data_IF_430257014675
#
_entry.id   IF_430257014675
#
_cell.length_a   1.000
_cell.length_b   1.000
_cell.length_c   1.000
_cell.angle_alpha   90.00
_cell.angle_beta   90.00
_cell.angle_gamma   90.00
#
_symmetry.space_group_name_H-M   'P 1'
#
loop_
_entity.id
_entity.type
_entity.pdbx_description
1 polymer ?
#
# COMPACT_ATOMS: atom_id res chain seq x y z
N UNK A 1 -5.93 4.77 -21.98
CA UNK A 1 -5.78 5.32 -20.33
C UNK A 1 -4.89 4.06 -19.76
N UNK A 2 -3.78 4.54 -19.33
CA UNK A 2 -2.70 3.20 -18.70
C UNK A 2 -3.39 2.88 -17.12
N UNK A 3 -2.93 1.69 -17.48
CA UNK A 3 -3.62 0.56 -15.92
C UNK A 3 -2.38 0.33 -15.55
N UNK A 4 -2.20 0.35 -14.13
CA UNK A 4 -1.17 0.15 -13.14
C UNK A 4 -2.58 -1.06 -11.82
N UNK A 5 -1.57 -1.56 -11.46
CA UNK A 5 -1.70 -2.86 -10.59
C UNK A 5 -1.28 -2.84 -9.26
N UNK A 6 -2.35 -2.75 -8.53
CA UNK A 6 -1.96 -2.54 -6.65
C UNK A 6 -1.82 -3.26 -6.18
N UNK A 7 -0.90 -3.49 -5.12
CA UNK A 7 -0.99 -4.99 -4.41
C UNK A 7 -0.39 -4.25 -2.54
N UNK A 8 -1.31 -4.38 -1.69
CA UNK A 8 -0.68 -4.04 0.03
C UNK A 8 -0.56 -5.16 0.61
N UNK A 9 -0.25 -5.23 1.70
CA UNK A 9 -0.35 -5.52 2.55
C UNK A 9 -0.32 -5.00 4.24
N UNK A 10 -1.29 -5.60 4.94
CA UNK A 10 -1.56 -4.23 5.93
C UNK A 10 -1.58 -5.18 7.40
N UNK A 11 -1.48 -4.15 8.65
CA UNK A 11 -1.86 -4.35 10.07
C UNK A 11 -3.22 -5.75 10.14
N UNK A 12 -3.94 -5.50 9.37
CA UNK A 12 -5.63 -6.04 9.41
C UNK A 12 -6.26 -5.63 8.47
N UNK A 13 -7.72 -6.22 8.82
CA UNK A 13 -8.86 -5.53 7.63
C UNK A 13 -9.93 -4.98 8.23
N UNK A 14 -9.72 -3.90 9.20
CA UNK A 14 -10.54 -3.30 9.98
C UNK A 14 -10.01 -1.89 9.45
N UNK A 15 -11.51 -0.82 9.73
CA UNK A 15 -11.31 0.63 8.53
C UNK A 15 -10.17 1.27 9.69
N UNK A 16 -9.79 1.00 10.80
CA UNK A 16 -8.42 1.83 10.98
C UNK A 16 -6.96 0.80 11.00
N UNK A 17 -7.05 -0.19 10.40
CA UNK A 17 -6.06 -0.91 10.18
C UNK A 17 -4.96 0.37 9.32
N UNK A 18 -3.62 -0.45 9.20
CA UNK A 18 -2.92 0.75 8.36
C UNK A 18 -1.99 -0.37 6.93
N UNK A 19 -1.71 0.12 6.19
CA UNK A 19 -0.31 -0.36 5.31
C UNK A 19 0.77 -0.60 5.76
N UNK A 20 1.17 -1.79 5.61
CA UNK A 20 2.72 -2.12 6.19
C UNK A 20 3.37 -2.60 4.81
N UNK A 21 2.72 -2.71 3.35
CA UNK A 21 3.91 -2.45 1.99
C UNK A 21 2.99 -2.17 1.21
N UNK A 22 3.42 -1.72 0.29
CA UNK A 22 2.72 -1.09 -1.10
C UNK A 22 3.70 -1.43 -2.54
N UNK A 23 2.84 -2.44 -3.54
CA UNK A 23 3.37 -2.47 -4.41
C UNK A 23 2.46 -2.03 -5.68
N UNK A 24 3.18 -1.03 -6.71
CA UNK A 24 2.40 -0.84 -7.66
C UNK A 24 3.06 -0.72 -9.10
N UNK A 25 2.66 -1.91 -9.76
CA UNK A 25 3.46 -2.38 -11.29
C UNK A 25 2.60 -1.57 -12.62
N UNK A 26 3.41 -1.50 -13.61
CA UNK A 26 3.08 -1.33 -14.81
C UNK A 26 2.30 -2.43 -15.35
N UNK A 27 1.79 -2.04 -16.60
CA UNK A 27 1.34 -2.73 -17.50
C UNK A 27 2.43 -4.06 -17.92
N UNK A 28 3.59 -3.88 -17.79
CA UNK A 28 4.87 -4.62 -18.36
C UNK A 28 5.43 -5.19 -17.24
N UNK A 29 4.73 -4.97 -15.94
CA UNK A 29 5.50 -6.20 -14.85
C UNK A 29 6.53 -4.72 -14.00
N UNK A 30 6.47 -3.99 -14.52
CA UNK A 30 7.57 -3.27 -14.11
C UNK A 30 7.02 -2.05 -12.40
N UNK A 31 7.91 -2.34 -11.38
CA UNK A 31 7.61 -1.52 -10.40
C UNK A 31 8.06 -0.11 -10.62
N UNK A 32 6.95 -0.04 -9.80
CA UNK A 32 6.62 1.75 -9.89
C UNK A 32 6.67 2.25 -8.55
N UNK A 33 6.58 1.56 -7.47
CA UNK A 33 6.49 1.79 -6.08
C UNK A 33 6.56 0.74 -5.73
N UNK A 34 7.44 0.14 -5.23
CA UNK A 34 7.93 -1.23 -4.12
C UNK A 34 8.56 -1.11 -2.96
N UNK A 35 7.37 -0.71 -1.70
CA UNK A 35 7.79 -0.48 -0.48
C UNK A 35 7.41 -1.14 0.71
N UNK A 36 8.38 -1.35 1.79
CA UNK A 36 7.62 -1.56 3.36
C UNK A 36 7.02 -0.35 3.17
N UNK A 37 5.89 -0.02 4.30
CA UNK A 37 5.44 1.23 5.21
C UNK A 37 5.40 0.90 6.53
N UNK A 38 5.55 2.27 7.13
CA UNK A 38 6.35 2.13 8.74
C UNK A 38 4.82 2.48 9.38
N UNK A 39 3.48 1.92 10.05
CA UNK A 39 2.25 1.91 10.45
C UNK A 39 2.37 3.28 11.60
N UNK A 40 1.61 4.58 11.16
CA UNK A 40 1.75 5.20 12.23
C UNK A 40 1.37 4.85 13.67
N UNK A 41 0.30 4.21 13.82
CA UNK A 41 -0.57 3.91 15.06
C UNK A 41 0.04 2.39 15.85
N UNK A 42 -0.17 1.49 14.44
CA UNK A 42 0.35 0.09 15.12
C UNK A 42 1.62 -0.23 15.30
N UNK A 43 1.21 -0.95 16.36
CA UNK A 43 3.12 -1.58 16.70
C UNK A 43 3.05 -3.12 17.01
N UNK A 44 2.11 -3.45 16.83
CA UNK A 44 2.09 -4.91 16.72
C UNK A 44 1.36 -5.48 15.31
N UNK A 45 1.09 -6.38 14.83
CA UNK A 45 -0.32 -7.30 14.21
C UNK A 45 0.24 -8.56 13.84
N UNK A 46 0.00 -9.23 14.98
CA UNK A 46 0.68 -10.62 14.47
C UNK A 46 -0.57 -11.68 14.21
N UNK A 47 -1.65 -11.28 14.20
CA UNK A 47 -2.45 -12.34 13.00
C UNK A 47 -2.29 -11.88 11.89
N UNK A 48 -1.96 -10.61 10.91
CA UNK A 48 -1.75 -10.34 9.67
C UNK A 48 -0.30 -10.70 9.67
N UNK A 49 0.77 -10.51 10.66
CA UNK A 49 2.10 -11.32 10.25
C UNK A 49 2.03 -12.89 10.14
N UNK A 50 0.98 -13.59 10.58
CA UNK A 50 0.92 -14.68 10.25
C UNK A 50 0.92 -15.21 8.65
N UNK A 51 0.23 -13.91 8.24
CA UNK A 51 -0.37 -14.32 6.54
C UNK A 51 0.77 -14.00 5.87
N UNK A 52 1.32 -12.59 5.72
CA UNK A 52 2.10 -11.94 5.05
C UNK A 52 3.89 -12.22 5.20
N UNK A 53 4.07 -12.62 6.80
CA UNK A 53 5.17 -12.33 7.07
C UNK A 53 5.93 -10.94 7.52
N UNK A 54 5.34 -10.59 7.58
CA UNK A 54 5.96 -8.62 7.67
C UNK A 54 5.74 -8.39 8.92
N UNK A 55 7.23 -8.23 10.12
CA UNK A 55 7.06 -7.82 11.20
C UNK A 55 7.31 -6.42 11.40
N UNK A 56 6.90 -6.23 12.68
CA UNK A 56 7.31 -4.35 13.25
C UNK A 56 8.76 -3.84 13.09
N UNK A 57 9.90 -5.07 13.25
CA UNK A 57 10.90 -4.89 13.10
C UNK A 57 11.56 -4.65 11.64
N UNK A 58 10.71 -5.26 10.37
CA UNK A 58 10.92 -5.07 9.12
C UNK A 58 10.59 -3.96 8.64
N UNK A 59 9.61 -3.36 9.45
CA UNK A 59 9.14 -1.82 9.30
C UNK A 59 9.81 -0.78 9.99
N UNK A 60 10.55 -1.12 10.88
CA UNK A 60 10.83 -0.03 11.49
C UNK A 60 11.54 1.26 11.35
N UNK A 61 12.28 1.04 10.05
CA UNK A 61 13.01 2.16 9.06
C UNK A 61 12.24 2.34 7.98
N UNK A 62 11.34 1.61 7.60
CA UNK A 62 10.58 2.21 6.51
C UNK A 62 9.51 3.74 6.41
N UNK A 63 9.68 4.32 5.51
CA UNK A 63 8.97 5.33 5.15
C UNK A 63 7.19 5.48 5.82
N UNK A 64 6.87 6.42 6.50
CA UNK A 64 5.12 6.16 6.72
C UNK A 64 5.01 6.79 5.57
N UNK A 65 3.32 6.09 5.49
CA UNK A 65 2.64 6.82 4.23
C UNK A 65 2.87 8.31 3.67
N UNK A 66 2.56 8.85 5.06
CA UNK A 66 2.75 10.39 4.56
C UNK A 66 3.75 10.71 3.66
N UNK A 67 4.94 10.32 3.44
CA UNK A 67 6.35 10.27 3.19
C UNK A 67 6.38 10.38 1.82
N UNK A 68 5.50 9.28 1.67
CA UNK A 68 5.63 8.70 0.62
C UNK A 68 3.89 9.20 -0.39
N UNK A 69 3.20 9.64 -0.03
CA UNK A 69 2.22 10.17 -0.54
C UNK A 69 1.91 10.68 -1.94
N UNK A 70 2.79 11.87 -1.71
CA UNK A 70 3.11 12.59 -3.06
C UNK A 70 3.60 11.77 -4.48
N UNK A 71 4.14 10.72 -4.37
CA UNK A 71 5.04 9.94 -4.90
C UNK A 71 3.36 8.58 -5.20
N UNK A 72 2.86 8.14 -4.53
CA UNK A 72 1.55 7.76 -4.85
C UNK A 72 0.68 8.31 -5.82
N UNK A 73 0.14 9.63 -5.47
CA UNK A 73 -0.52 10.48 -6.50
C UNK A 73 0.25 10.56 -7.68
N UNK A 74 1.53 10.55 -7.87
CA UNK A 74 1.69 10.53 -9.66
C UNK A 74 2.06 9.60 -10.15
N UNK A 75 2.00 8.21 -9.40
CA UNK A 75 1.86 7.04 -10.15
C UNK A 75 0.37 6.73 -10.88
N UNK A 76 -0.31 6.89 -10.01
CA UNK A 76 -1.94 6.37 -9.98
C UNK A 76 -2.16 7.88 -10.53
N UNK A 77 -2.13 9.05 -11.32
CA UNK A 77 -2.83 10.41 -11.67
C UNK A 77 -3.15 9.67 -12.69
N UNK A 78 -4.32 9.80 -13.26
CA UNK A 78 -5.42 9.69 -14.35
C UNK A 78 -5.07 8.06 -15.14
N UNK A 79 -5.01 7.42 -14.03
CA UNK A 79 -4.47 6.10 -14.30
C UNK A 79 -5.63 5.32 -13.99
N UNK A 80 -6.00 4.52 -14.96
CA UNK A 80 -7.16 3.09 -14.20
C UNK A 80 -5.93 2.37 -13.09
N UNK A 81 -6.35 2.27 -11.91
CA UNK A 81 -6.00 1.40 -10.78
C UNK A 81 -6.47 -0.12 -10.89
N UNK A 82 -6.04 -0.96 -10.64
CA UNK A 82 -6.83 -2.90 -10.34
C UNK A 82 -5.87 -3.04 -9.33
N UNK A 83 -6.68 -3.30 -8.14
CA UNK A 83 -6.22 -4.28 -6.95
C UNK A 83 -6.38 -4.97 -6.89
N UNK A 84 -5.78 -6.19 -6.22
CA UNK A 84 -5.37 -7.55 -6.41
C UNK A 84 -5.99 -7.66 -5.07
N UNK A 85 -5.42 -6.99 -4.05
CA UNK A 85 -5.18 -7.31 -2.35
C UNK A 85 -6.80 -7.01 -1.95
N UNK A 86 -7.63 -8.31 -1.27
CA UNK A 86 -9.36 -8.06 -0.74
C UNK A 86 -8.98 -8.72 0.06
N UNK A 87 -9.31 -7.87 1.57
CA UNK A 87 -10.52 -6.63 1.34
C UNK A 87 -9.53 -5.77 1.33
N UNK A 88 -9.78 -4.92 -0.14
CA UNK A 88 -9.25 -3.78 0.36
C UNK A 88 -10.06 -2.65 0.32
N UNK A 89 -9.92 -1.88 0.85
CA UNK A 89 -10.69 -0.83 0.63
C UNK A 89 -9.71 0.46 0.43
N UNK A 90 -10.07 1.27 0.24
CA UNK A 90 -9.68 2.96 -0.78
C UNK A 90 -9.57 4.24 0.65
N UNK A 91 -10.23 3.38 1.51
CA UNK A 91 -9.98 4.35 2.91
C UNK A 91 -8.45 4.05 3.59
N UNK A 92 -7.62 3.30 3.20
CA UNK A 92 -6.27 2.89 3.20
C UNK A 92 -5.38 4.04 2.07
N UNK A 93 -5.67 4.62 1.23
CA UNK A 93 -4.98 5.26 0.08
C UNK A 93 -5.98 6.09 -0.33
N UNK A 94 -6.14 7.36 -0.06
CA UNK A 94 -7.14 8.63 -0.10
C UNK A 94 -6.36 9.02 -1.16
N UNK A 95 -4.74 8.54 -1.67
CA UNK A 95 -4.34 9.35 -2.83
C UNK A 95 -4.84 8.50 -4.36
N UNK A 96 -5.63 7.16 -4.17
CA UNK A 96 -6.37 6.78 -5.21
C UNK A 96 -7.33 7.84 -5.91
N UNK A 97 -7.68 9.19 -5.23
CA UNK A 97 -8.70 9.82 -5.54
C UNK A 97 -7.92 10.82 -6.81
N UNK A 98 -6.53 10.49 -7.15
CA UNK A 98 -5.73 11.42 -8.03
C UNK A 98 -6.12 10.14 -9.50
N UNK A 99 -6.73 8.93 -9.59
CA UNK A 99 -6.71 7.90 -10.38
C UNK A 99 -8.03 8.36 -11.47
N UNK A 100 -7.83 7.86 -12.64
CA UNK A 100 -9.26 8.12 -13.00
C UNK A 100 -10.29 7.08 -12.87
#
# INVERSE_FOLDING_TARGET
METVYLDTETTGVSDDDEMVELTIIDDDGKPLINTLIKPKYHTSWPGAQRVHGISPIDVRHAPTQDRISNDIRKVVKGKRVVIYNAPFDSKFLPELEDAA
#
